data_IF_182127752885
#
_entry.id   IF_182127752885
#
_cell.length_a   1.000
_cell.length_b   1.000
_cell.length_c   1.000
_cell.angle_alpha   90.00
_cell.angle_beta   90.00
_cell.angle_gamma   90.00
#
_symmetry.space_group_name_H-M   'P 1'
#
loop_
_entity.id
_entity.type
_entity.pdbx_description
1 polymer ?
#
# COMPACT_ATOMS: atom_id res chain seq x y z
N UNK A 1 -7.93 6.74 14.96
CA UNK A 1 -6.64 7.68 15.55
C UNK A 1 -5.89 8.53 14.10
N UNK A 2 -5.74 9.69 13.99
CA UNK A 2 -4.94 9.96 12.61
C UNK A 2 -3.32 9.93 13.17
N UNK A 3 -2.82 8.55 12.50
CA UNK A 3 -1.24 8.91 12.88
C UNK A 3 -0.66 9.18 11.65
N UNK A 4 0.65 9.37 11.58
CA UNK A 4 1.27 9.63 10.39
C UNK A 4 2.09 8.55 10.73
N UNK A 5 2.33 7.56 9.21
CA UNK A 5 3.60 6.98 9.18
C UNK A 5 4.79 7.02 8.52
N UNK A 6 5.86 7.33 9.12
CA UNK A 6 7.17 7.54 9.10
C UNK A 6 7.94 6.91 7.97
N UNK A 7 8.70 7.28 6.82
CA UNK A 7 9.13 6.43 6.28
C UNK A 7 11.08 6.48 6.34
N UNK A 8 11.53 5.81 6.14
CA UNK A 8 13.26 5.07 6.60
C UNK A 8 13.64 5.34 5.45
N UNK A 9 14.86 5.69 4.93
CA UNK A 9 16.15 5.17 4.50
C UNK A 9 17.15 3.92 4.35
N UNK A 10 17.35 3.10 3.58
CA UNK A 10 17.93 2.07 3.99
C UNK A 10 19.77 2.65 3.40
N UNK A 11 20.20 2.10 4.52
CA UNK A 11 21.68 2.20 4.40
C UNK A 11 22.56 0.73 3.43
N UNK A 12 21.50 -0.36 3.67
CA UNK A 12 21.63 -1.55 2.89
C UNK A 12 20.81 -2.38 2.60
N UNK A 13 20.88 -3.33 1.65
CA UNK A 13 19.01 -3.73 1.74
C UNK A 13 18.87 -4.79 2.54
N UNK A 14 17.60 -5.38 2.91
CA UNK A 14 17.08 -5.80 3.80
C UNK A 14 15.88 -6.82 3.54
N UNK A 15 16.24 -8.27 4.14
CA UNK A 15 15.81 -9.53 3.75
C UNK A 15 14.40 -9.18 3.88
N UNK A 16 13.38 -9.40 2.90
CA UNK A 16 11.83 -10.13 3.50
C UNK A 16 11.45 -11.37 3.19
N UNK A 17 10.19 -11.28 4.33
CA UNK A 17 9.88 -12.66 4.85
C UNK A 17 8.56 -12.51 4.39
N UNK A 18 7.95 -13.41 4.06
CA UNK A 18 6.60 -14.39 3.74
C UNK A 18 5.88 -14.27 5.07
N UNK A 19 4.71 -13.59 5.38
CA UNK A 19 3.75 -13.28 6.43
C UNK A 19 2.56 -14.36 6.35
N UNK A 20 2.32 -14.65 5.07
CA UNK A 20 1.14 -15.11 4.40
C UNK A 20 1.55 -16.31 3.01
N UNK A 21 0.71 -17.10 3.04
CA UNK A 21 1.51 -18.04 2.34
C UNK A 21 0.52 -18.28 0.64
N UNK A 22 -0.47 -16.66 0.39
CA UNK A 22 -0.54 -16.04 -0.83
C UNK A 22 0.69 -15.40 -1.43
N UNK A 23 1.76 -15.28 -0.62
CA UNK A 23 2.89 -14.43 -1.39
C UNK A 23 4.37 -15.28 -0.79
N UNK A 24 4.69 -16.17 -1.94
CA UNK A 24 5.93 -16.95 -1.80
C UNK A 24 7.10 -16.04 -2.63
N UNK A 25 7.73 -16.23 -1.65
CA UNK A 25 9.27 -15.03 -1.90
C UNK A 25 10.67 -16.02 -2.04
N UNK A 26 11.60 -15.49 -3.11
CA UNK A 26 12.66 -15.93 -3.21
C UNK A 26 13.51 -15.65 -1.77
N UNK A 27 14.85 -16.64 -1.91
CA UNK A 27 15.50 -16.03 -0.54
C UNK A 27 16.61 -14.61 -1.51
N UNK A 28 16.71 -14.55 -2.16
CA UNK A 28 17.01 -13.03 -2.77
C UNK A 28 16.40 -11.88 -2.21
N UNK A 29 15.04 -12.20 -2.02
CA UNK A 29 14.14 -11.14 -1.78
C UNK A 29 14.12 -10.28 -0.63
N UNK A 30 14.18 -8.93 -1.47
CA UNK A 30 15.14 -7.25 -0.42
C UNK A 30 14.29 -6.53 -0.90
N UNK A 31 14.14 -5.55 0.43
CA UNK A 31 13.74 -4.12 0.40
C UNK A 31 14.86 -3.59 0.18
N UNK A 32 14.96 -2.24 -0.85
CA UNK A 32 15.61 -1.71 -1.27
C UNK A 32 15.81 -0.17 -0.68
N UNK A 33 16.63 0.89 -1.17
CA UNK A 33 16.60 2.41 -0.33
C UNK A 33 15.60 3.04 0.49
N UNK A 34 14.14 2.34 0.83
CA UNK A 34 13.53 3.01 1.87
C UNK A 34 12.42 2.38 2.54
N UNK A 35 11.77 2.29 3.24
CA UNK A 35 10.85 1.27 3.92
C UNK A 35 10.02 2.64 4.51
N UNK A 36 8.54 2.35 4.13
CA UNK A 36 7.44 2.89 5.56
C UNK A 36 7.01 1.80 6.79
N UNK A 37 6.83 2.93 7.74
CA UNK A 37 6.14 2.36 8.87
C UNK A 37 4.86 1.91 8.71
N UNK A 38 4.55 1.18 8.14
CA UNK A 38 3.60 0.87 7.50
C UNK A 38 2.31 0.08 8.17
N UNK A 39 1.46 0.29 9.01
CA UNK A 39 0.48 0.06 10.02
C UNK A 39 -0.41 -0.61 8.81
N UNK A 40 -1.18 -2.04 8.92
CA UNK A 40 -1.70 -2.56 8.36
C UNK A 40 -3.37 -2.15 8.48
N UNK A 41 -4.18 -1.91 9.59
CA UNK A 41 -4.94 -1.20 10.01
C UNK A 41 -6.30 -1.98 9.19
N UNK A 42 -5.98 -3.43 9.62
CA UNK A 42 -7.21 -4.53 9.12
C UNK A 42 -7.25 -5.36 7.45
N UNK A 43 -6.05 -5.03 7.20
CA UNK A 43 -5.44 -5.61 6.07
C UNK A 43 -4.41 -6.99 6.70
N UNK A 44 -4.58 -7.59 5.02
CA UNK A 44 -4.18 -8.64 5.93
C UNK A 44 -2.22 -8.48 5.67
N UNK A 45 -1.14 -9.20 6.58
CA UNK A 45 -0.13 -8.77 6.11
C UNK A 45 0.78 -9.85 5.23
N UNK A 46 1.22 -9.46 3.95
CA UNK A 46 2.08 -10.35 3.39
C UNK A 46 3.36 -10.66 3.14
N UNK A 47 4.07 -9.83 3.25
CA UNK A 47 5.28 -9.87 4.00
C UNK A 47 5.75 -8.75 4.99
N UNK A 48 6.79 -8.69 5.49
CA UNK A 48 7.44 -7.66 6.57
C UNK A 48 9.13 -8.21 6.51
N UNK A 49 9.98 -7.04 6.80
CA UNK A 49 11.08 -7.04 6.80
C UNK A 49 11.58 -8.11 7.91
N UNK A 50 13.06 -8.52 7.79
CA UNK A 50 13.66 -9.64 8.33
C UNK A 50 14.32 -8.48 9.16
N UNK A 51 14.49 -7.58 9.95
CA UNK A 51 15.35 -6.35 10.47
C UNK A 51 14.91 -6.08 11.85
N UNK A 52 15.96 -6.07 13.13
CA UNK A 52 15.41 -5.45 14.32
C UNK A 52 14.53 -4.47 14.51
N UNK A 53 14.72 -3.18 13.82
CA UNK A 53 13.86 -2.07 13.92
C UNK A 53 12.95 -2.21 12.85
N UNK A 54 12.79 -2.93 11.57
CA UNK A 54 11.89 -2.49 10.75
C UNK A 54 11.24 -3.64 10.18
N UNK A 55 10.98 -5.09 11.22
CA UNK A 55 10.13 -5.70 11.05
C UNK A 55 8.88 -5.96 11.89
N UNK A 56 8.81 -4.59 12.80
CA UNK A 56 7.41 -4.66 13.46
C UNK A 56 6.69 -3.69 12.33
N UNK A 57 6.95 -3.53 11.12
CA UNK A 57 5.80 -2.56 10.40
C UNK A 57 5.27 -3.71 9.06
N UNK A 58 4.67 -3.58 8.50
CA UNK A 58 4.22 -4.36 6.95
C UNK A 58 5.32 -3.95 5.93
N UNK A 59 6.04 -4.82 5.16
CA UNK A 59 6.48 -4.51 4.11
C UNK A 59 5.71 -4.61 3.02
N UNK A 60 4.26 -5.67 2.53
CA UNK A 60 3.29 -5.69 1.66
C UNK A 60 1.91 -5.82 2.05
N UNK A 61 0.76 -4.67 2.12
CA UNK A 61 -0.36 -5.67 2.34
C UNK A 61 -1.44 -5.93 1.42
N UNK A 62 -2.62 -6.47 1.86
CA UNK A 62 -3.73 -6.39 1.22
C UNK A 62 -4.63 -6.77 1.46
N UNK A 63 -5.75 -5.75 0.74
CA UNK A 63 -6.95 -5.93 1.31
C UNK A 63 -8.07 -6.04 0.69
N UNK A 64 -9.20 -6.90 0.40
CA UNK A 64 -10.37 -6.60 -0.16
C UNK A 64 -11.24 -5.51 0.01
N UNK A 65 -11.24 -5.02 -1.61
CA UNK A 65 -12.24 -4.11 -1.65
C UNK A 65 -13.33 -3.83 -2.79
N UNK A 66 -14.43 -3.82 -2.45
CA UNK A 66 -15.61 -4.01 -3.30
C UNK A 66 -15.66 -5.57 -3.81
N UNK A 67 -15.62 -5.70 -4.57
CA UNK A 67 -15.28 -7.03 -5.43
C UNK A 67 -14.31 -7.38 -6.27
N UNK A 68 -13.12 -6.78 -5.87
CA UNK A 68 -11.70 -7.03 -5.92
C UNK A 68 -10.43 -6.90 -5.06
N UNK A 69 -9.21 -6.15 -4.82
CA UNK A 69 -8.34 -5.99 -3.97
C UNK A 69 -7.43 -5.40 -4.31
N UNK A 70 -6.79 -4.36 -3.00
CA UNK A 70 -5.97 -3.51 -3.17
C UNK A 70 -5.00 -4.36 -2.36
N UNK A 71 -3.39 -4.12 -3.29
CA UNK A 71 -2.23 -4.84 -2.67
C UNK A 71 -1.23 -3.38 -2.81
N UNK A 72 -0.36 -3.41 -1.69
CA UNK A 72 0.36 -1.81 -1.39
C UNK A 72 1.57 -2.50 -0.44
N UNK A 73 2.71 -2.29 -1.27
CA UNK A 73 4.40 -2.13 -1.01
C UNK A 73 4.32 -0.64 -0.59
N UNK A 74 4.50 -0.82 0.67
CA UNK A 74 5.30 0.49 1.70
C UNK A 74 6.73 0.42 1.87
N UNK A 75 7.50 0.07 0.58
CA UNK A 75 8.63 -0.12 0.73
C UNK A 75 9.13 -0.26 -1.28
N UNK A 76 10.22 0.10 -1.77
CA UNK A 76 10.57 -0.35 -2.38
C UNK A 76 11.20 -1.53 -2.97
N UNK A 77 10.42 -2.67 -3.17
CA UNK A 77 11.03 -3.74 -3.29
C UNK A 77 11.85 -4.12 -4.84
N UNK A 78 12.85 -5.24 -4.68
CA UNK A 78 13.61 -5.63 -5.61
C UNK A 78 12.73 -6.69 -6.24
N UNK A 79 13.18 -6.68 -7.93
CA UNK A 79 12.49 -7.37 -8.22
C UNK A 79 11.71 -9.24 -8.16
N UNK A 80 12.51 -9.58 -7.00
CA UNK A 80 11.89 -10.76 -7.07
C UNK A 80 10.16 -10.72 -5.75
N UNK A 81 10.70 -9.51 -5.23
CA UNK A 81 9.50 -9.75 -4.42
C UNK A 81 8.41 -8.54 -5.12
N UNK A 82 8.63 -7.73 -5.63
CA UNK A 82 7.71 -6.76 -7.02
C UNK A 82 7.12 -8.03 -7.75
N UNK A 83 7.76 -9.37 -8.62
CA UNK A 83 7.42 -10.29 -8.97
C UNK A 83 6.16 -11.17 -8.50
N UNK A 84 6.81 -11.69 -7.25
CA UNK A 84 5.62 -12.39 -6.66
C UNK A 84 4.71 -11.36 -5.88
N UNK A 85 4.54 -10.38 -5.55
CA UNK A 85 3.63 -9.49 -5.03
C UNK A 85 2.55 -9.21 -6.32
N UNK A 86 3.07 -9.14 -7.82
CA UNK A 86 2.01 -9.12 -9.14
C UNK A 86 1.27 -10.50 -9.11
N UNK A 87 1.50 -11.86 -8.39
CA UNK A 87 0.27 -12.32 -8.10
C UNK A 87 -0.43 -12.49 -7.60
N UNK A 88 -0.43 -11.66 -6.56
CA UNK A 88 -1.28 -11.06 -5.44
C UNK A 88 -1.95 -9.74 -5.58
N UNK A 89 -1.73 -8.88 -7.03
CA UNK A 89 -2.14 -7.90 -7.59
C UNK A 89 -1.39 -6.83 -7.51
N UNK A 90 -0.04 -6.40 -6.70
CA UNK A 90 0.77 -5.53 -6.86
C UNK A 90 0.82 -4.88 -8.29
N UNK A 91 0.54 -4.06 -8.91
CA UNK A 91 0.69 -3.40 -10.43
C UNK A 91 1.85 -2.45 -10.20
N UNK A 92 2.78 -2.23 -10.76
CA UNK A 92 3.31 -1.20 -10.96
C UNK A 92 2.37 -0.05 -11.65
N UNK A 93 2.69 0.90 -11.82
CA UNK A 93 2.34 2.06 -12.56
C UNK A 93 3.38 1.64 -14.17
N UNK A 94 2.69 0.71 -15.25
CA UNK A 94 3.02 1.16 -16.26
C UNK A 94 1.72 2.41 -16.94
N UNK A 95 3.13 3.27 -18.01
CA UNK A 95 2.44 4.64 -18.42
C UNK A 95 0.70 4.57 -18.74
N UNK A 96 -0.21 4.20 -17.82
CA UNK A 96 -1.13 4.35 -18.42
C UNK A 96 -1.49 5.61 -19.21
N UNK A 97 -1.75 5.28 -20.65
CA UNK A 97 -2.12 6.05 -21.46
C UNK A 97 -3.14 6.72 -20.81
N UNK A 98 -2.71 8.68 -20.72
CA UNK A 98 -3.70 9.37 -20.37
C UNK A 98 -4.87 9.51 -20.09
N UNK A 99 -6.03 9.04 -19.60
CA UNK A 99 -7.23 8.80 -19.03
C UNK A 99 -7.15 9.71 -17.71
N UNK A 100 -7.52 11.14 -18.12
CA UNK A 100 -7.49 11.88 -16.60
C UNK A 100 -8.51 11.05 -15.87
N UNK A 101 -7.97 10.77 -14.65
CA UNK A 101 -8.51 10.70 -13.19
C UNK A 101 -10.01 11.89 -13.75
N UNK A 102 -11.02 11.41 -14.15
CA UNK A 102 -12.39 12.54 -14.15
C UNK A 102 -11.93 13.24 -12.85
N UNK A 103 -11.46 14.20 -12.78
CA UNK A 103 -10.98 14.93 -11.58
C UNK A 103 -12.78 15.30 -10.65
N UNK A 104 -12.48 14.32 -9.42
CA UNK A 104 -14.00 14.96 -8.55
C UNK A 104 -13.92 16.31 -8.75
N UNK A 105 -15.06 17.16 -8.88
CA UNK A 105 -14.38 18.38 -9.17
C UNK A 105 -15.49 18.85 -7.54
N UNK A 106 -14.14 18.98 -6.80
CA UNK A 106 -14.65 19.48 -5.05
C UNK A 106 -15.28 20.95 -5.40
N UNK A 107 -16.23 20.82 -5.23
CA UNK A 107 -16.97 22.40 -4.65
C UNK A 107 -16.79 22.75 -3.42
N UNK A 108 -15.60 23.80 -2.83
CA UNK A 108 -15.50 24.36 -1.79
C UNK A 108 -17.37 25.21 -1.40
N UNK A 109 -17.72 24.73 -0.03
CA UNK A 109 -19.01 25.35 -0.18
C UNK A 109 -18.89 26.16 0.70
N UNK A 110 -19.05 27.56 -0.23
CA UNK A 110 -19.07 29.11 0.55
C UNK A 110 -20.36 29.08 0.95
N UNK A 111 -20.82 28.72 2.48
CA UNK A 111 -21.52 29.29 3.10
C UNK A 111 -21.60 28.82 4.72
N UNK A 112 -21.33 30.18 5.35
CA UNK A 112 -21.82 29.63 7.01
C UNK A 112 -23.32 29.70 6.89
N UNK A 113 -23.50 28.73 7.67
CA UNK A 113 -24.78 28.77 8.53
C UNK A 113 -25.81 27.43 8.22
N UNK A 114 -25.82 26.52 8.75
CA UNK A 114 -27.00 25.63 9.75
C UNK A 114 -27.47 24.67 8.37
N UNK A 115 -27.77 23.21 8.87
CA UNK A 115 -28.60 22.42 8.71
C UNK A 115 -28.91 21.91 7.30
N UNK A 116 -28.67 20.43 7.27
CA UNK A 116 -29.01 19.24 6.23
C UNK A 116 -27.88 18.69 5.84
N UNK A 117 -28.32 17.09 6.35
CA UNK A 117 -28.47 16.16 5.31
C UNK A 117 -28.49 16.01 4.32
N UNK A 118 -27.03 15.36 3.10
CA UNK A 118 -27.15 14.86 2.13
C UNK A 118 -27.13 13.44 2.27
N UNK A 119 -27.65 12.27 1.90
CA UNK A 119 -27.95 11.30 1.31
C UNK A 119 -27.05 11.52 -0.15
N UNK A 120 -26.46 10.69 -0.17
CA UNK A 120 -26.11 10.44 -2.31
C UNK A 120 -26.10 8.32 -2.40
N UNK A 121 -26.95 8.40 -3.21
CA UNK A 121 -27.11 7.08 -3.97
C UNK A 121 -26.25 7.22 -5.59
N UNK A 122 -25.60 6.05 -5.56
CA UNK A 122 -24.88 6.01 -6.63
C UNK A 122 -26.07 6.13 -7.92
N UNK A 123 -25.46 6.18 -8.89
CA UNK A 123 -25.65 5.68 -10.42
C UNK A 123 -24.59 4.62 -10.77
#
# INVERSE_FOLDING_TARGET
>A
MSGYDEFSNLTEDVTVVSKDTELELDESAAVTMWTDGLNAEGATVLAGCDHPHFGQWAAVTTIQAGEGRTTYAGTLPNLPVYGAAEGVGLRGHERIGERPCAQPSWREPQGHGQHGAALLTSA
#
